data_IF_855302198478
#
_entry.id   IF_855302198478
#
_cell.length_a   1.000
_cell.length_b   1.000
_cell.length_c   1.000
_cell.angle_alpha   90.00
_cell.angle_beta   90.00
_cell.angle_gamma   90.00
#
_symmetry.space_group_name_H-M   'P 1'
#
loop_
_entity.id
_entity.type
_entity.pdbx_description
1 polymer ?
#
# COMPACT_ATOMS: atom_id res chain seq x y z
N UNK A 1 -6.98 3.16 -19.05
CA UNK A 1 -7.14 2.50 -19.86
C UNK A 1 -7.20 0.83 -19.82
N UNK A 2 -8.50 0.06 -19.75
CA UNK A 2 -8.99 -1.14 -19.80
C UNK A 2 -8.93 -1.66 -21.33
N UNK A 3 -7.75 -2.92 -21.67
CA UNK A 3 -7.87 -3.01 -23.03
C UNK A 3 -8.98 -3.98 -23.22
N UNK A 4 -9.96 -2.90 -23.89
CA UNK A 4 -11.09 -4.18 -24.63
C UNK A 4 -10.40 -4.77 -25.79
N UNK A 5 -9.78 -6.30 -25.79
CA UNK A 5 -9.98 -6.97 -26.99
C UNK A 5 -9.74 -8.03 -26.22
N UNK A 6 -10.69 -9.01 -27.08
CA UNK A 6 -10.61 -10.19 -27.01
C UNK A 6 -8.98 -10.97 -27.53
N UNK A 7 -8.68 -11.26 -25.79
CA UNK A 7 -6.92 -11.94 -25.75
C UNK A 7 -7.48 -12.94 -25.50
N UNK A 8 -7.59 -14.76 -26.17
CA UNK A 8 -7.82 -15.79 -25.36
C UNK A 8 -7.01 -15.51 -24.02
N UNK A 9 -7.56 -15.73 -23.05
CA UNK A 9 -7.15 -15.39 -21.73
C UNK A 9 -6.34 -16.95 -21.44
N UNK A 10 -5.23 -17.23 -21.86
CA UNK A 10 -4.12 -18.06 -21.40
C UNK A 10 -3.30 -17.69 -20.20
N UNK A 11 -3.03 -18.36 -19.14
CA UNK A 11 -2.38 -18.26 -18.07
C UNK A 11 -1.16 -17.39 -17.92
N UNK A 12 -1.83 -16.22 -18.15
CA UNK A 12 -0.62 -15.55 -17.56
C UNK A 12 -0.20 -14.90 -16.35
N UNK A 13 -1.37 -14.62 -16.00
CA UNK A 13 -0.90 -14.18 -14.31
C UNK A 13 -0.49 -15.47 -13.08
N UNK A 14 1.33 -15.39 -13.71
CA UNK A 14 2.04 -16.01 -12.92
C UNK A 14 2.08 -15.55 -11.32
N UNK A 15 1.28 -15.75 -10.29
CA UNK A 15 1.65 -15.84 -9.25
C UNK A 15 2.87 -15.68 -8.46
N UNK A 16 3.26 -14.74 -8.52
CA UNK A 16 4.88 -14.21 -7.29
C UNK A 16 4.80 -14.96 -6.25
N UNK A 17 5.23 -16.05 -5.98
CA UNK A 17 5.69 -16.49 -4.31
C UNK A 17 5.94 -15.61 -3.80
N UNK A 18 5.35 -15.09 -2.26
CA UNK A 18 6.22 -14.19 -1.44
C UNK A 18 7.67 -14.84 -1.36
N UNK A 19 8.45 -13.59 -1.89
CA UNK A 19 9.86 -13.90 -1.76
C UNK A 19 10.03 -14.14 -0.39
N UNK A 20 10.34 -15.32 0.41
CA UNK A 20 10.63 -15.79 1.49
C UNK A 20 11.37 -14.44 2.66
N UNK A 21 11.07 -13.96 3.22
CA UNK A 21 11.68 -13.43 4.64
C UNK A 21 12.95 -13.09 4.94
N UNK A 22 13.48 -12.63 3.94
CA UNK A 22 15.19 -12.26 3.82
C UNK A 22 14.97 -11.46 4.93
N UNK A 23 15.90 -11.51 6.32
CA UNK A 23 16.08 -10.91 7.67
C UNK A 23 17.08 -9.33 7.34
N UNK A 24 16.88 -8.89 6.79
CA UNK A 24 17.04 -7.35 6.67
C UNK A 24 16.31 -7.39 7.58
N UNK A 25 17.02 -6.23 8.21
CA UNK A 25 16.75 -5.52 9.27
C UNK A 25 15.92 -4.02 8.63
N UNK A 26 14.73 -3.71 8.53
CA UNK A 26 13.77 -3.17 8.23
C UNK A 26 12.86 -2.70 9.08
N UNK A 27 12.41 -1.40 8.76
CA UNK A 27 11.19 -1.22 9.71
C UNK A 27 10.14 -1.91 9.17
N UNK A 28 9.36 -2.42 10.66
CA UNK A 28 8.00 -2.90 10.28
C UNK A 28 6.99 -2.72 11.23
N UNK A 29 6.05 -2.14 10.67
CA UNK A 29 5.24 -1.59 11.39
C UNK A 29 3.99 -2.40 11.92
N UNK A 30 3.56 -3.64 11.49
CA UNK A 30 3.27 -4.74 12.38
C UNK A 30 3.91 -5.12 13.35
N UNK A 31 4.59 -5.39 13.30
CA UNK A 31 5.78 -5.62 14.32
C UNK A 31 6.01 -4.75 15.69
N UNK A 32 6.08 -3.66 15.47
CA UNK A 32 5.83 -2.22 16.07
C UNK A 32 4.67 -2.07 16.87
N UNK A 33 3.11 -2.36 16.13
CA UNK A 33 2.11 -1.86 16.59
C UNK A 33 1.23 -3.49 17.46
N UNK A 34 2.27 -4.98 17.72
CA UNK A 34 1.87 -5.82 17.89
C UNK A 34 3.45 -6.37 19.25
N UNK A 35 3.88 -5.27 19.33
CA UNK A 35 4.95 -5.01 20.32
C UNK A 35 4.72 -5.30 21.53
N UNK A 36 5.02 -6.57 22.18
CA UNK A 36 4.83 -7.19 22.97
C UNK A 36 6.39 -6.96 24.44
N UNK A 37 6.19 -6.19 25.40
CA UNK A 37 7.27 -5.41 25.87
C UNK A 37 8.42 -6.06 25.98
N UNK A 38 9.55 -5.23 25.13
CA UNK A 38 11.15 -5.49 25.30
C UNK A 38 12.03 -4.54 24.84
N UNK A 39 12.41 -3.60 25.21
CA UNK A 39 12.82 -2.46 24.49
C UNK A 39 14.23 -2.78 23.80
N UNK A 40 14.48 -3.87 23.74
CA UNK A 40 15.54 -4.63 22.90
C UNK A 40 15.91 -4.06 21.48
N UNK A 41 14.57 -4.14 20.81
CA UNK A 41 14.64 -4.23 19.43
C UNK A 41 13.95 -2.81 18.37
N UNK A 42 13.74 -1.98 19.42
CA UNK A 42 13.43 -0.80 18.96
C UNK A 42 14.49 0.08 18.61
N UNK A 43 14.47 1.03 17.64
CA UNK A 43 15.29 1.75 16.92
C UNK A 43 14.50 3.47 17.00
N UNK A 44 14.91 4.43 17.35
CA UNK A 44 14.76 5.50 16.95
C UNK A 44 15.49 6.29 15.75
N UNK A 45 14.69 6.92 14.78
CA UNK A 45 15.46 7.46 13.94
C UNK A 45 15.10 8.92 14.11
N UNK A 46 16.55 9.78 14.25
CA UNK A 46 16.17 10.97 14.13
C UNK A 46 16.09 11.59 12.71
N UNK A 47 15.49 12.95 12.46
CA UNK A 47 14.76 12.89 10.98
C UNK A 47 15.25 14.54 10.74
N UNK A 48 14.81 15.56 12.19
CA UNK A 48 14.86 16.85 12.45
C UNK A 48 15.28 17.27 13.79
N UNK A 49 15.24 18.55 13.85
CA UNK A 49 15.74 18.92 15.27
C UNK A 49 14.37 20.06 15.62
N UNK A 50 13.79 20.19 16.35
CA UNK A 50 13.08 20.72 16.88
C UNK A 50 13.12 22.17 17.78
N UNK A 51 13.79 21.89 19.01
CA UNK A 51 14.27 22.46 20.07
C UNK A 51 15.89 22.31 20.34
N UNK A 52 16.73 23.29 20.15
CA UNK A 52 17.63 22.77 20.90
C UNK A 52 18.26 23.96 22.29
N UNK A 53 18.71 23.92 23.35
CA UNK A 53 19.02 24.66 24.32
C UNK A 53 18.00 25.92 24.39
N UNK A 54 17.19 26.07 24.36
CA UNK A 54 15.69 26.57 24.56
C UNK A 54 15.70 27.21 23.61
N UNK A 55 16.07 27.50 22.20
CA UNK A 55 15.82 27.75 21.08
C UNK A 55 14.85 27.23 20.35
N UNK A 56 14.42 27.76 19.22
CA UNK A 56 13.39 27.43 18.48
C UNK A 56 13.92 27.29 16.65
N UNK A 57 14.47 26.17 16.31
CA UNK A 57 14.87 26.69 15.40
C UNK A 57 13.94 26.25 14.02
N UNK A 58 12.66 25.97 14.53
CA UNK A 58 11.39 25.70 13.46
C UNK A 58 11.15 26.47 12.01
N UNK A 59 11.69 27.80 12.64
CA UNK A 59 11.62 29.29 11.67
C UNK A 59 12.77 29.17 10.95
N UNK A 60 13.90 28.31 10.73
CA UNK A 60 14.95 28.46 9.83
C UNK A 60 14.98 27.21 8.92
N UNK A 61 15.13 27.18 7.67
CA UNK A 61 15.53 26.17 6.53
C UNK A 61 15.68 24.86 7.15
N UNK A 62 14.99 24.20 6.33
CA UNK A 62 15.33 22.38 7.18
C UNK A 62 17.28 22.00 6.46
N UNK A 63 17.65 22.87 5.81
CA UNK A 63 19.19 22.26 5.87
C UNK A 63 19.44 22.77 6.88
N UNK A 64 19.46 24.15 7.48
CA UNK A 64 20.10 24.56 8.43
C UNK A 64 19.30 23.71 9.95
N UNK A 65 18.36 23.54 9.95
CA UNK A 65 17.70 22.50 11.10
C UNK A 65 19.05 21.13 11.20
N UNK A 66 19.40 20.66 9.98
CA UNK A 66 19.72 19.58 9.88
C UNK A 66 21.38 19.45 10.01
N UNK A 67 21.94 20.69 9.66
CA UNK A 67 22.94 20.32 10.06
C UNK A 67 23.28 21.13 10.91
N UNK A 68 22.54 21.69 11.89
CA UNK A 68 22.56 21.99 12.97
C UNK A 68 22.45 21.01 14.32
N UNK A 69 21.04 19.68 14.13
CA UNK A 69 21.34 18.67 14.28
C UNK A 69 22.35 17.70 14.33
N UNK A 70 22.88 17.72 12.89
CA UNK A 70 24.13 16.73 12.91
C UNK A 70 25.29 17.27 13.58
N UNK A 71 25.63 18.58 14.26
CA UNK A 71 26.12 18.89 14.89
C UNK A 71 26.48 18.44 16.21
N UNK A 72 25.14 18.66 16.77
CA UNK A 72 25.12 18.61 18.12
C UNK A 72 24.65 17.16 18.99
N UNK A 73 23.73 16.54 17.69
CA UNK A 73 23.56 15.61 18.21
C UNK A 73 25.20 14.01 18.61
N UNK A 74 25.00 14.22 19.85
CA UNK A 74 26.25 13.35 20.21
C UNK A 74 25.48 11.58 20.49
N UNK A 75 25.54 10.69 19.40
CA UNK A 75 24.52 9.68 19.75
C UNK A 75 25.58 8.59 20.37
N UNK A 76 25.05 8.22 21.63
CA UNK A 76 25.55 7.16 22.57
C UNK A 76 25.43 5.94 22.31
N UNK A 77 24.42 5.63 21.81
CA UNK A 77 23.65 4.06 21.30
C UNK A 77 23.18 4.29 19.70
N UNK A 78 23.67 2.99 19.66
CA UNK A 78 23.19 2.11 18.15
C UNK A 78 21.90 2.51 17.61
N UNK A 79 21.08 2.45 18.66
CA UNK A 79 19.49 2.26 18.60
C UNK A 79 18.91 4.03 18.15
N UNK A 80 19.76 4.88 18.21
CA UNK A 80 19.25 5.72 17.85
C UNK A 80 19.96 6.23 16.57
N UNK A 81 19.64 6.71 15.86
CA UNK A 81 20.24 6.83 14.10
C UNK A 81 19.67 8.20 13.77
N UNK A 82 20.22 8.61 13.06
CA UNK A 82 20.12 10.10 11.73
C UNK A 82 19.72 9.14 10.94
N UNK A 83 17.98 10.02 10.49
CA UNK A 83 18.05 9.63 9.14
C UNK A 83 18.12 10.54 7.97
N UNK A 84 19.22 9.64 6.69
CA UNK A 84 20.34 10.00 6.14
C UNK A 84 18.71 10.62 4.85
N UNK A 85 19.94 11.55 4.54
CA UNK A 85 19.35 11.97 3.28
C UNK A 85 20.75 12.12 2.28
N UNK A 86 19.59 11.73 1.02
CA UNK A 86 20.36 11.52 0.04
C UNK A 86 20.00 12.70 -1.21
N UNK A 87 21.41 13.40 -1.67
CA UNK A 87 20.99 13.94 -3.12
C UNK A 87 20.91 13.65 -4.09
N UNK A 88 20.41 12.74 -4.53
CA UNK A 88 20.20 12.07 -5.92
C UNK A 88 19.03 12.02 -6.31
N UNK A 89 19.12 12.23 -7.81
CA UNK A 89 17.79 12.21 -8.56
C UNK A 89 16.63 11.48 -8.16
N UNK A 90 15.51 12.12 -7.79
CA UNK A 90 14.09 11.43 -7.32
C UNK A 90 13.94 10.04 -7.89
N UNK A 91 13.81 9.75 -9.25
CA UNK A 91 14.18 8.65 -10.76
C UNK A 91 15.20 7.64 -9.17
N UNK A 92 16.70 7.80 -9.32
CA UNK A 92 17.46 6.76 -8.66
C UNK A 92 17.23 6.30 -7.22
N UNK A 93 16.54 7.79 -6.91
CA UNK A 93 16.00 7.37 -5.28
C UNK A 93 14.83 6.57 -5.00
N UNK A 94 13.93 6.84 -6.47
CA UNK A 94 12.38 5.60 -6.44
C UNK A 94 13.14 3.98 -6.49
N UNK A 95 14.19 3.88 -7.69
CA UNK A 95 14.71 2.84 -7.42
C UNK A 95 15.55 1.84 -6.57
N UNK A 96 16.56 2.91 -5.88
CA UNK A 96 17.31 2.62 -4.43
C UNK A 96 16.10 1.94 -3.61
N UNK A 97 15.06 2.30 -3.33
CA UNK A 97 14.21 2.04 -2.77
C UNK A 97 13.08 0.90 -3.15
N UNK A 98 12.63 1.02 -3.99
CA UNK A 98 12.33 -0.36 -4.55
C UNK A 98 13.16 -1.60 -4.44
N UNK A 99 14.95 -1.51 -5.09
CA UNK A 99 15.24 -2.64 -5.13
C UNK A 99 16.00 -3.42 -3.78
N UNK A 100 15.91 -2.23 -2.30
CA UNK A 100 15.92 -2.22 -1.25
C UNK A 100 14.65 -2.58 -0.07
N UNK A 101 13.50 -3.47 -1.48
CA UNK A 101 12.19 -3.03 -0.68
C UNK A 101 11.69 -2.02 0.54
N UNK A 102 12.33 -1.14 0.72
CA UNK A 102 11.54 -0.21 1.55
C UNK A 102 9.76 0.44 1.01
N UNK A 103 9.18 1.07 2.41
CA UNK A 103 8.07 1.70 2.25
C UNK A 103 7.63 2.76 0.66
N UNK A 104 8.88 3.39 1.12
CA UNK A 104 8.57 4.44 0.03
C UNK A 104 9.71 5.60 0.76
N UNK A 105 9.49 7.06 0.05
CA UNK A 105 10.43 8.07 0.31
C UNK A 105 9.60 9.07 1.15
N UNK A 106 10.34 10.16 1.80
CA UNK A 106 9.62 11.26 2.04
C UNK A 106 10.45 12.54 1.62
N UNK A 107 9.98 12.83 0.48
CA UNK A 107 10.74 14.53 0.03
C UNK A 107 10.75 15.19 0.54
N UNK A 108 11.72 16.11 0.81
CA UNK A 108 11.47 17.62 2.03
C UNK A 108 11.80 18.75 1.21
N UNK A 109 11.24 19.79 0.80
CA UNK A 109 11.69 21.03 0.24
C UNK A 109 12.73 21.61 1.69
N UNK A 110 13.70 21.63 0.77
CA UNK A 110 15.58 21.86 1.25
C UNK A 110 15.29 23.63 2.68
N UNK A 111 14.35 24.36 1.71
CA UNK A 111 13.91 25.88 2.20
C UNK A 111 13.12 25.70 3.33
N UNK A 112 12.13 25.07 3.34
CA UNK A 112 10.85 24.68 3.79
C UNK A 112 10.74 24.66 5.65
N UNK A 113 10.81 25.73 6.45
CA UNK A 113 10.68 25.91 7.83
C UNK A 113 9.42 24.72 8.67
N UNK A 114 9.28 24.35 9.69
CA UNK A 114 8.74 23.38 10.46
C UNK A 114 7.62 24.04 10.67
N UNK A 115 6.29 23.91 10.10
CA UNK A 115 5.02 23.50 10.26
C UNK A 115 4.09 23.05 11.48
N UNK A 116 4.29 23.35 12.68
CA UNK A 116 3.51 22.52 13.90
C UNK A 116 2.08 21.74 13.49
N UNK A 117 1.63 20.50 13.39
CA UNK A 117 0.48 20.30 12.93
C UNK A 117 -0.13 20.71 11.45
N UNK A 118 0.64 21.45 10.69
CA UNK A 118 0.38 22.08 9.40
C UNK A 118 0.34 20.62 8.05
N UNK A 119 -0.42 20.73 6.97
CA UNK A 119 0.21 19.97 6.39
C UNK A 119 0.03 20.64 4.65
N UNK A 120 1.29 21.43 4.51
CA UNK A 120 1.43 22.50 3.55
C UNK A 120 2.36 22.18 2.04
N UNK A 121 2.54 20.61 2.13
CA UNK A 121 3.18 20.50 0.76
C UNK A 121 4.46 20.11 0.31
N UNK A 122 5.57 20.92 1.26
CA UNK A 122 6.88 21.35 1.63
C UNK A 122 7.23 19.71 2.24
N UNK A 123 6.27 18.79 2.23
CA UNK A 123 6.88 17.54 2.47
C UNK A 123 5.90 16.50 1.93
N UNK A 124 6.33 15.65 1.18
CA UNK A 124 5.61 14.59 0.20
C UNK A 124 6.18 13.07 0.64
N UNK A 125 4.93 12.22 1.08
CA UNK A 125 5.02 10.80 1.31
C UNK A 125 4.81 10.77 -0.05
N UNK A 126 6.04 10.08 -1.04
CA UNK A 126 5.79 8.74 -1.92
C UNK A 126 6.07 7.79 -1.42
N UNK A 127 5.14 6.81 -1.30
CA UNK A 127 5.44 5.07 -1.27
C UNK A 127 5.24 4.71 -2.78
N UNK A 128 6.08 3.50 -2.59
CA UNK A 128 6.31 2.56 -3.31
C UNK A 128 5.25 1.09 -3.05
N UNK A 129 4.34 1.34 -3.44
CA UNK A 129 3.71 0.22 -3.19
C UNK A 129 4.25 -0.76 -4.89
N UNK A 130 3.80 -2.35 -4.50
CA UNK A 130 3.58 -3.30 -4.96
C UNK A 130 2.23 -3.25 -5.83
N UNK A 131 2.50 -3.77 -7.06
CA UNK A 131 0.98 -4.01 -7.91
C UNK A 131 1.32 -5.26 -8.80
N UNK A 132 0.07 -5.75 -8.29
CA UNK A 132 -0.23 -7.31 -8.84
C UNK A 132 -1.30 -6.88 -9.98
N UNK A 133 -1.83 -7.51 -10.69
CA UNK A 133 -3.07 -7.91 -11.44
C UNK A 133 -3.60 -9.22 -10.97
N UNK A 134 -5.15 -8.74 -10.56
CA UNK A 134 -5.93 -9.81 -10.00
C UNK A 134 -7.05 -9.82 -11.52
N UNK A 135 -7.76 -10.92 -10.85
CA UNK A 135 -9.03 -11.32 -11.88
C UNK A 135 -10.30 -11.03 -11.22
N UNK A 136 -11.11 -9.68 -11.57
CA UNK A 136 -12.34 -9.48 -10.43
C UNK A 136 -13.42 -10.52 -11.36
N UNK A 137 -13.95 -11.36 -9.70
CA UNK A 137 -14.55 -12.21 -9.82
C UNK A 137 -16.35 -12.02 -9.05
N UNK A 138 -16.19 -10.64 -8.50
CA UNK A 138 -17.45 -10.23 -8.34
C UNK A 138 -17.23 -8.78 -7.48
N UNK A 139 -18.51 -8.29 -6.94
CA UNK A 139 -18.25 -6.94 -6.21
C UNK A 139 -19.58 -6.71 -5.40
N UNK A 140 -19.56 -6.11 -4.01
CA UNK A 140 -20.55 -5.83 -3.26
C UNK A 140 -21.39 -4.38 -3.89
N UNK A 141 -22.60 -4.59 -4.12
CA UNK A 141 -23.26 -3.16 -5.26
C UNK A 141 -23.20 -2.04 -3.88
N UNK A 142 -23.13 -0.82 -4.30
CA UNK A 142 -23.35 0.29 -3.91
C UNK A 142 -23.66 1.37 -4.67
N UNK A 143 -23.53 2.81 -3.99
CA UNK A 143 -24.35 4.23 -4.35
C UNK A 143 -24.02 4.43 -6.07
N UNK A 144 -22.56 3.95 -5.98
CA UNK A 144 -21.79 4.53 -7.69
C UNK A 144 -21.73 2.82 -8.18
N UNK A 145 -22.58 1.94 -8.41
CA UNK A 145 -22.33 0.98 -8.93
C UNK A 145 -21.82 -0.58 -7.88
N UNK A 146 -20.87 -0.07 -7.32
CA UNK A 146 -19.45 -1.03 -6.12
C UNK A 146 -19.62 -0.47 -4.88
N UNK A 147 -19.85 -1.05 -3.91
CA UNK A 147 -18.69 -0.41 -2.97
C UNK A 147 -17.52 -0.76 -2.90
N UNK A 148 -17.55 -2.54 -3.60
CA UNK A 148 -15.71 -2.92 -3.24
C UNK A 148 -15.83 -4.30 -4.07
N UNK A 149 -14.73 -4.67 -4.83
CA UNK A 149 -14.11 -5.44 -5.88
C UNK A 149 -13.76 -6.44 -5.16
N UNK A 150 -14.22 -7.90 -5.62
CA UNK A 150 -13.94 -8.96 -4.80
C UNK A 150 -13.17 -9.70 -5.95
N UNK A 151 -11.36 -10.16 -5.59
CA UNK A 151 -10.51 -10.58 -6.38
C UNK A 151 -9.48 -11.48 -6.04
N UNK A 152 -9.57 -12.25 -7.00
CA UNK A 152 -8.21 -13.49 -6.98
C UNK A 152 -7.12 -13.66 -7.72
N UNK A 153 -6.66 -14.61 -8.21
CA UNK A 153 -5.55 -15.23 -9.08
C UNK A 153 -5.93 -16.73 -8.97
N UNK A 154 -5.42 -16.85 -10.39
CA UNK A 154 -5.54 -18.50 -11.37
C UNK A 154 -4.42 -19.11 -10.33
N UNK A 155 -4.43 -20.25 -9.85
CA UNK A 155 -3.73 -21.23 -9.68
C UNK A 155 -4.32 -22.55 -10.21
N UNK A 156 -3.47 -22.52 -11.51
CA UNK A 156 -3.86 -23.64 -12.50
C UNK A 156 -5.41 -23.27 -12.98
N UNK A 157 -6.20 -24.02 -13.23
CA UNK A 157 -7.51 -23.99 -13.77
C UNK A 157 -8.72 -22.86 -12.64
N UNK A 158 -8.26 -22.75 -11.17
CA UNK A 158 -8.81 -22.39 -10.13
C UNK A 158 -8.71 -20.66 -9.84
N UNK A 159 -9.19 -20.27 -9.89
CA UNK A 159 -9.47 -18.95 -9.36
C UNK A 159 -9.76 -19.10 -7.73
N UNK A 160 -8.44 -18.57 -7.24
CA UNK A 160 -8.60 -18.59 -5.91
C UNK A 160 -8.46 -17.05 -5.12
N UNK A 161 -9.80 -16.37 -4.38
CA UNK A 161 -10.23 -15.29 -3.65
C UNK A 161 -8.59 -15.22 -3.04
N UNK A 162 -8.37 -13.57 -3.29
CA UNK A 162 -7.51 -12.90 -2.07
C UNK A 162 -7.85 -11.97 -1.63
N UNK A 163 -8.92 -11.27 -1.73
CA UNK A 163 -9.63 -10.13 -1.01
C UNK A 163 -10.63 -8.82 -1.48
N UNK A 164 -11.08 -8.25 -0.74
CA UNK A 164 -12.32 -7.57 -0.85
C UNK A 164 -11.64 -5.95 -0.97
N UNK A 165 -11.66 -5.34 -2.10
CA UNK A 165 -11.19 -3.92 -2.54
C UNK A 165 -12.00 -2.52 -2.60
N UNK A 166 -12.32 -2.04 -1.58
CA UNK A 166 -12.76 -0.60 -0.74
C UNK A 166 -12.43 0.61 -1.59
N UNK A 167 -10.74 0.42 -1.32
CA UNK A 167 -10.26 1.76 -1.32
C UNK A 167 -9.45 1.82 -3.13
N UNK A 168 -9.29 3.09 -3.53
CA UNK A 168 -9.01 3.29 -4.78
C UNK A 168 -9.51 3.80 -6.12
N UNK A 169 -10.74 4.17 -4.94
CA UNK A 169 -11.51 4.71 -6.54
C UNK A 169 -11.83 5.49 -5.97
N UNK A 170 -12.22 7.12 -6.79
CA UNK A 170 -12.99 8.15 -6.66
C UNK A 170 -14.40 7.71 -7.68
N UNK A 171 -15.40 8.85 -7.36
CA UNK A 171 -16.35 8.38 -7.90
C UNK A 171 -16.80 8.27 -9.36
N UNK A 172 -16.37 9.06 -9.82
CA UNK A 172 -16.31 8.79 -11.60
C UNK A 172 -14.77 8.20 -12.05
N UNK A 173 -14.21 7.22 -11.66
CA UNK A 173 -13.23 5.87 -11.44
C UNK A 173 -14.03 4.75 -10.92
N UNK A 174 -15.21 4.72 -10.12
CA UNK A 174 -16.07 3.69 -9.91
C UNK A 174 -17.25 3.89 -10.86
N UNK A 175 -17.95 4.80 -11.53
CA UNK A 175 -18.69 4.51 -12.64
C UNK A 175 -17.66 3.77 -13.57
N UNK A 176 -16.91 4.30 -14.26
CA UNK A 176 -16.43 4.06 -15.31
C UNK A 176 -16.26 2.33 -15.41
N UNK A 177 -15.29 1.94 -14.22
CA UNK A 177 -15.08 0.54 -13.62
C UNK A 177 -16.35 -0.64 -13.79
N UNK A 178 -17.58 0.46 -13.15
CA UNK A 178 -18.76 -0.37 -13.33
C UNK A 178 -19.54 -0.77 -14.59
N UNK A 179 -19.40 0.20 -15.35
CA UNK A 179 -19.71 0.01 -16.56
C UNK A 179 -19.07 -1.21 -17.76
N UNK A 180 -17.88 -1.29 -17.26
CA UNK A 180 -16.88 -2.38 -17.59
C UNK A 180 -17.17 -3.92 -16.81
N UNK A 181 -17.51 -3.94 -15.72
CA UNK A 181 -18.03 -5.07 -15.23
C UNK A 181 -19.67 -5.30 -15.26
N UNK A 182 -20.45 -4.68 -15.06
CA UNK A 182 -21.55 -5.32 -15.32
C UNK A 182 -22.13 -6.06 -16.55
N UNK A 183 -21.92 -6.35 -17.40
CA UNK A 183 -22.43 -6.74 -18.62
C UNK A 183 -21.34 -8.45 -18.40
N UNK A 184 -20.68 -8.47 -17.38
CA UNK A 184 -19.74 -9.26 -16.74
C UNK A 184 -20.81 -10.28 -15.52
N UNK A 185 -21.90 -10.48 -15.45
CA UNK A 185 -22.47 -10.65 -14.58
C UNK A 185 -22.90 -12.29 -14.66
N UNK A 186 -22.59 -13.07 -13.33
CA UNK A 186 -22.89 -14.33 -13.78
C UNK A 186 -23.75 -14.83 -12.52
N UNK A 187 -24.71 -15.94 -12.45
CA UNK A 187 -25.52 -16.47 -11.17
C UNK A 187 -24.17 -17.42 -10.39
N UNK A 188 -22.92 -17.74 -11.02
CA UNK A 188 -22.37 -18.60 -10.43
C UNK A 188 -20.77 -18.00 -9.93
N UNK A 189 -20.95 -18.15 -8.51
CA UNK A 189 -19.72 -17.57 -8.03
C UNK A 189 -18.28 -18.18 -8.39
N UNK A 190 -17.54 -17.94 -8.73
CA UNK A 190 -16.06 -17.79 -9.41
C UNK A 190 -15.06 -18.66 -8.80
N UNK A 191 -15.06 -18.60 -7.43
CA UNK A 191 -13.82 -19.00 -6.18
C UNK A 191 -14.06 -20.03 -5.97
N UNK A 192 -12.61 -20.03 -5.76
CA UNK A 192 -13.02 -22.24 -5.31
C UNK A 192 -12.53 -22.32 -3.65
N UNK A 193 -12.30 -20.88 -2.93
CA UNK A 193 -11.63 -21.40 -1.37
C UNK A 193 -12.92 -20.26 -0.37
N UNK A 194 -13.83 -19.67 -1.54
CA UNK A 194 -15.07 -18.80 -0.59
C UNK A 194 -15.90 -20.07 -0.26
N UNK A 195 -16.44 -19.74 0.98
CA UNK A 195 -17.19 -18.69 1.96
C UNK A 195 -15.72 -18.69 2.92
N UNK A 196 -15.55 -17.64 3.16
CA UNK A 196 -14.01 -16.99 3.93
C UNK A 196 -14.46 -17.44 5.20
N UNK A 197 -13.39 -18.67 6.52
CA UNK A 197 -13.94 -19.04 7.57
C UNK A 197 -13.01 -18.33 8.09
N UNK A 198 -12.21 -17.99 8.56
CA UNK A 198 -11.24 -17.08 9.43
C UNK A 198 -11.27 -15.24 9.84
N UNK A 199 -12.48 -15.46 11.06
CA UNK A 199 -12.59 -14.10 12.13
C UNK A 199 -11.25 -13.08 11.51
N UNK A 200 -11.66 -11.81 10.62
CA UNK A 200 -10.92 -10.92 10.30
C UNK A 200 -11.44 -9.95 11.52
N UNK A 201 -10.26 -9.50 12.35
CA UNK A 201 -10.48 -8.38 12.91
C UNK A 201 -11.55 -7.15 12.97
N UNK A 202 -11.13 -6.70 11.51
CA UNK A 202 -12.24 -5.44 10.77
C UNK A 202 -13.05 -5.92 9.89
N UNK A 203 -13.62 -7.34 9.90
CA UNK A 203 -14.70 -7.75 9.03
C UNK A 203 -14.52 -7.26 7.92
N UNK A 204 -13.68 -7.77 7.12
CA UNK A 204 -12.72 -7.92 5.60
C UNK A 204 -13.71 -9.51 5.44
N UNK A 205 -13.73 -10.55 6.10
CA UNK A 205 -14.56 -11.42 5.16
C UNK A 205 -15.41 -11.64 4.49
N UNK A 206 -15.40 -12.65 3.50
CA UNK A 206 -16.56 -12.71 2.90
C UNK A 206 -17.60 -14.01 3.39
N UNK A 207 -17.94 -14.10 4.60
CA UNK A 207 -18.75 -15.31 5.11
C UNK A 207 -20.14 -15.80 4.10
N UNK A 208 -20.55 -16.78 4.14
CA UNK A 208 -21.65 -17.42 3.57
C UNK A 208 -22.83 -16.04 4.00
N UNK A 209 -23.10 -15.61 4.71
CA UNK A 209 -24.12 -14.40 4.62
C UNK A 209 -23.50 -13.41 3.90
N UNK A 210 -22.43 -12.67 4.14
CA UNK A 210 -22.08 -11.44 3.57
C UNK A 210 -22.03 -12.03 1.91
N UNK A 211 -21.85 -13.42 1.39
CA UNK A 211 -21.92 -13.71 0.06
C UNK A 211 -23.02 -13.32 -0.52
N UNK A 212 -24.34 -13.53 -0.01
CA UNK A 212 -25.63 -13.34 -0.39
C UNK A 212 -26.21 -12.07 -1.18
N UNK A 213 -25.06 -10.81 -1.13
CA UNK A 213 -24.93 -9.53 -0.52
C UNK A 213 -24.11 -9.63 -2.38
N UNK A 214 -23.34 -10.35 -2.50
CA UNK A 214 -22.80 -10.26 -3.59
C UNK A 214 -23.14 -10.29 -5.01
N UNK A 215 -22.42 -9.94 -5.83
CA UNK A 215 -22.80 -9.79 -7.25
C UNK A 215 -21.96 -10.82 -7.66
N UNK A 216 -22.09 -11.87 -8.80
CA UNK A 216 -20.78 -12.26 -9.36
C UNK A 216 -20.21 -12.28 -10.46
N UNK A 217 -19.31 -12.32 -10.58
CA UNK A 217 -18.85 -12.02 -12.49
C UNK A 217 -18.42 -13.13 -13.35
N UNK A 218 -18.55 -13.39 -14.36
CA UNK A 218 -17.20 -13.98 -15.34
C UNK A 218 -16.06 -13.82 -14.93
N UNK A 219 -15.10 -14.55 -14.78
CA UNK A 219 -13.47 -13.88 -14.85
C UNK A 219 -12.53 -13.77 -15.84
N UNK A 220 -13.21 -12.51 -16.33
CA UNK A 220 -12.24 -11.80 -17.30
C UNK A 220 -12.39 -10.60 -17.16
N UNK A 221 -12.60 -9.66 -16.41
CA UNK A 221 -11.90 -8.83 -16.16
C UNK A 221 -10.70 -8.49 -15.21
N UNK A 222 -9.54 -7.89 -15.42
CA UNK A 222 -8.43 -8.02 -14.64
C UNK A 222 -7.88 -6.71 -14.38
N UNK A 223 -7.92 -6.13 -12.91
CA UNK A 223 -7.29 -5.52 -12.65
C UNK A 223 -6.05 -4.80 -12.00
N UNK A 224 -5.45 -3.84 -12.00
CA UNK A 224 -3.96 -3.76 -11.17
C UNK A 224 -4.21 -3.11 -10.03
N UNK A 225 -3.93 -4.08 -8.74
CA UNK A 225 -3.90 -3.40 -7.33
C UNK A 225 -2.26 -3.22 -6.71
N UNK A 226 -2.55 -2.13 -6.13
CA UNK A 226 -1.11 -1.98 -5.54
C UNK A 226 -1.68 -2.26 -4.12
N UNK A 227 -0.42 -2.40 -3.38
CA UNK A 227 -0.72 -2.86 -1.94
C UNK A 227 0.65 -2.70 -1.55
N UNK A 228 1.11 -2.17 -0.22
CA UNK A 228 1.98 -2.22 0.65
C UNK A 228 3.04 -3.50 0.82
N UNK A 229 2.51 -4.42 1.21
CA UNK A 229 2.78 -5.57 1.51
C UNK A 229 2.15 -6.89 1.44
N UNK A 230 2.45 -8.31 0.95
CA UNK A 230 1.82 -9.66 1.07
C UNK A 230 1.42 -9.91 2.50
N UNK A 231 0.20 -9.12 3.08
CA UNK A 231 -0.64 -9.22 4.03
C UNK A 231 -1.59 -9.81 4.13
N UNK A 232 -2.17 -11.09 4.61
CA UNK A 232 -3.51 -11.92 4.83
C UNK A 232 -4.19 -10.89 4.78
N UNK A 233 -4.49 -9.43 4.87
CA UNK A 233 -5.69 -8.38 5.02
C UNK A 233 -5.14 -7.03 4.92
N UNK A 234 -4.40 -6.57 3.87
CA UNK A 234 -4.56 -5.30 3.06
C UNK A 234 -4.08 -4.72 1.93
N UNK A 235 -4.90 -4.80 1.12
CA UNK A 235 -4.62 -4.30 -0.48
C UNK A 235 -5.51 -2.70 -0.23
N UNK A 236 -4.26 -1.97 -0.82
CA UNK A 236 -4.47 -0.21 -1.22
C UNK A 236 -4.22 0.08 -2.70
N UNK A 237 -5.36 0.30 -3.63
CA UNK A 237 -5.01 0.28 -5.12
C UNK A 237 -4.93 1.84 -5.15
N UNK A 238 -4.44 2.34 -6.26
CA UNK A 238 -4.21 3.04 -7.03
C UNK A 238 -4.13 2.79 -8.64
N UNK A 239 -5.01 3.50 -9.35
CA UNK A 239 -5.30 3.50 -10.66
C UNK A 239 -4.49 4.46 -11.42
N UNK A 240 -3.91 4.23 -12.52
CA UNK A 240 -3.32 4.69 -13.34
C UNK A 240 -3.79 4.51 -14.91
N UNK A 241 -4.45 5.89 -15.50
CA UNK A 241 -4.81 5.87 -17.10
C UNK A 241 -3.04 5.97 -17.53
N UNK A 242 -2.82 4.47 -18.61
CA UNK A 242 -2.14 4.84 -19.48
C UNK A 242 -3.17 5.93 -20.98
#
# INVERSE_FOLDING_TARGET
MLKSGKRNAGPTGRYQPNPAKTSRKRSDFHRLQHFAAGASRICYFVFDLLIWNGRDPTKTPLTKRRELMKSVLKLRSSRIRISEQCDIAAIDMLAAVRQQQLEGVIGKRKDSLYEPGKRTGAWIKYRVNQGQEYVIGGYVPGPHGFDSLIVGYYRGKDLVYVARVRNGFVPASRLQVFEKIRPLVSPTMPFVNLPDTNKSRWGGELTAEKMKECVWLRPEAVARIEFLEWSAQAFQVRWFER
#
